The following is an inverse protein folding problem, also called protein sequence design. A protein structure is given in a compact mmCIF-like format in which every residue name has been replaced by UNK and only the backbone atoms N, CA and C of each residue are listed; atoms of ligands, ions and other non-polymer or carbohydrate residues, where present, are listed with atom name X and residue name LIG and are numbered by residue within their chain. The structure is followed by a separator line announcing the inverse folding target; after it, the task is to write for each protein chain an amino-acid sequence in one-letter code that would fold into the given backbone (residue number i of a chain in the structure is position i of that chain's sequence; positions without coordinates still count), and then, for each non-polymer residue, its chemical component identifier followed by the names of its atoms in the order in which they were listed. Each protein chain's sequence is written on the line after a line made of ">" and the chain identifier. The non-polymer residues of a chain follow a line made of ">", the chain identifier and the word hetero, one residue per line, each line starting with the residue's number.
data_IF_234516424078
#
_entry.id   IF_234516424078
#
_cell.length_a   1.000
_cell.length_b   1.000
_cell.length_c   1.000
_cell.angle_alpha   90.00
_cell.angle_beta   90.00
_cell.angle_gamma   90.00
#
_symmetry.space_group_name_H-M   'P 1'
#
loop_
_entity.id
_entity.type
_entity.pdbx_description
1 polymer ?
#
# COMPACT_ATOMS: atom_id res chain seq x y z
N UNK A 1 46.44 37.21 0.35
CA UNK A 1 46.44 36.21 -0.70
C UNK A 1 46.00 34.87 0.06
N UNK A 2 46.99 34.15 1.42
CA UNK A 2 46.96 32.80 1.89
C UNK A 2 44.95 32.61 2.34
N UNK A 3 44.62 33.97 2.90
CA UNK A 3 43.34 33.86 4.08
C UNK A 3 42.24 33.90 2.87
N UNK A 4 42.01 34.23 1.76
CA UNK A 4 41.40 34.27 0.82
C UNK A 4 41.33 32.90 0.24
N UNK A 5 42.30 32.10 -0.13
CA UNK A 5 42.29 30.61 -0.73
C UNK A 5 42.13 29.80 0.53
N UNK A 6 41.94 29.76 1.68
CA UNK A 6 41.16 28.47 3.13
C UNK A 6 39.86 28.96 2.67
N UNK A 7 39.70 30.62 2.67
CA UNK A 7 38.07 30.89 2.77
C UNK A 7 37.47 29.83 1.41
N UNK A 8 38.02 29.76 0.71
CA UNK A 8 37.30 29.34 -1.17
C UNK A 8 37.30 27.83 -0.68
N UNK A 9 38.66 27.31 -0.48
CA UNK A 9 38.94 25.71 0.15
C UNK A 9 37.70 25.28 1.04
N UNK A 10 37.18 25.87 2.61
CA UNK A 10 36.16 25.19 3.19
C UNK A 10 34.91 25.42 2.57
N UNK A 11 34.83 27.07 1.94
CA UNK A 11 33.46 27.07 1.04
C UNK A 11 32.69 25.71 0.49
N UNK A 12 34.32 25.35 -0.18
CA UNK A 12 34.38 24.59 -1.51
C UNK A 12 33.56 22.89 -0.48
N UNK A 13 34.37 22.63 0.43
CA UNK A 13 34.27 21.51 1.22
C UNK A 13 32.68 21.62 1.93
N UNK A 14 32.60 23.09 2.27
CA UNK A 14 31.24 22.90 3.04
C UNK A 14 30.22 22.60 1.74
N UNK A 15 30.46 23.12 0.98
CA UNK A 15 29.23 22.49 0.00
C UNK A 15 29.12 21.19 -0.69
N UNK A 16 30.56 20.36 -0.85
CA UNK A 16 30.62 19.05 -1.09
C UNK A 16 29.62 18.08 -0.45
N UNK A 17 29.79 19.11 1.05
CA UNK A 17 29.39 17.93 2.18
C UNK A 17 27.60 17.59 2.47
N UNK A 18 27.40 18.99 2.07
CA UNK A 18 25.36 19.41 1.80
C UNK A 18 25.16 18.39 0.89
N UNK A 19 25.75 18.13 -0.28
CA UNK A 19 25.54 17.16 -1.45
C UNK A 19 25.16 15.92 -1.22
N UNK A 20 25.30 15.40 -0.15
CA UNK A 20 25.63 14.20 0.21
C UNK A 20 24.22 13.21 1.24
N UNK A 21 23.88 14.27 1.55
CA UNK A 21 22.27 13.87 2.30
C UNK A 21 21.22 13.59 1.00
N UNK A 22 20.86 13.40 -0.10
CA UNK A 22 20.71 12.74 -1.04
C UNK A 22 20.38 11.15 -1.35
N UNK A 23 20.42 10.42 0.16
CA UNK A 23 19.88 9.15 -0.05
C UNK A 23 18.71 8.97 -0.35
N UNK A 24 18.93 8.43 -2.14
CA UNK A 24 17.82 7.93 -3.05
C UNK A 24 18.09 6.44 -2.30
N UNK A 25 16.52 6.22 -1.08
CA UNK A 25 16.22 5.29 -1.33
C UNK A 25 15.28 4.53 -2.46
N UNK A 26 15.68 4.02 -3.50
CA UNK A 26 14.98 3.32 -4.11
C UNK A 26 14.25 2.14 -3.01
N UNK A 27 12.59 2.85 -3.14
CA UNK A 27 11.29 1.94 -3.20
C UNK A 27 11.11 1.25 -3.81
N UNK A 28 10.91 0.10 -3.51
CA UNK A 28 10.27 -1.08 -3.59
C UNK A 28 8.90 -1.11 -4.49
N UNK A 29 9.21 -1.20 -5.88
CA UNK A 29 7.72 -1.14 -6.56
C UNK A 29 6.96 -1.86 -6.20
N UNK A 30 5.85 -1.07 -6.24
CA UNK A 30 4.05 -2.32 -5.45
C UNK A 30 3.71 -2.89 -6.83
N UNK A 31 4.26 -4.41 -6.59
CA UNK A 31 3.95 -4.88 -7.73
C UNK A 31 2.18 -5.86 -7.60
N UNK A 32 1.35 -5.11 -8.35
CA UNK A 32 -0.16 -5.98 -8.55
C UNK A 32 0.24 -7.94 -8.26
N UNK A 33 -0.43 -8.40 -7.21
CA UNK A 33 -0.81 -9.42 -7.20
C UNK A 33 -1.65 -10.71 -7.63
N UNK A 34 -1.40 -11.63 -7.86
CA UNK A 34 -2.83 -12.76 -8.58
C UNK A 34 -3.84 -13.10 -7.67
N UNK A 35 -4.94 -13.26 -8.03
CA UNK A 35 -5.72 -13.57 -6.95
C UNK A 35 -5.68 -15.13 -7.19
N UNK A 36 -4.98 -15.40 -5.60
CA UNK A 36 -4.61 -16.87 -5.61
C UNK A 36 -5.97 -17.31 -4.92
N UNK A 37 -6.64 -19.27 -5.47
CA UNK A 37 -7.99 -19.67 -4.51
C UNK A 37 -8.82 -19.67 -5.38
N UNK A 38 -9.99 -20.02 -4.83
CA UNK A 38 -11.30 -20.03 -5.61
C UNK A 38 -11.92 -19.02 -5.82
N UNK A 39 -10.99 -18.22 -6.55
CA UNK A 39 -11.78 -16.94 -7.28
C UNK A 39 -12.29 -16.91 -8.39
N UNK A 40 -13.61 -16.21 -8.59
CA UNK A 40 -14.37 -16.13 -10.03
C UNK A 40 -13.13 -16.07 -11.03
N UNK A 41 -13.52 -16.39 -11.96
CA UNK A 41 -13.04 -16.46 -13.25
C UNK A 41 -12.59 -15.00 -13.99
N UNK A 42 -13.72 -14.16 -13.33
CA UNK A 42 -13.82 -12.51 -13.99
C UNK A 42 -13.17 -11.90 -13.17
N UNK A 43 -12.85 -12.45 -11.83
CA UNK A 43 -12.05 -11.43 -10.47
C UNK A 43 -10.58 -11.29 -11.40
N UNK A 44 -10.01 -12.17 -11.54
CA UNK A 44 -8.84 -13.17 -12.33
C UNK A 44 -7.54 -11.97 -13.30
N UNK A 45 -9.57 -12.36 -14.87
CA UNK A 45 -9.65 -11.22 -15.85
C UNK A 45 -9.16 -9.82 -15.54
N UNK A 46 -9.85 -9.46 -14.71
CA UNK A 46 -10.25 -7.91 -14.10
C UNK A 46 -9.03 -7.67 -13.51
N UNK A 47 -8.30 -8.67 -12.86
CA UNK A 47 -6.84 -8.72 -11.93
C UNK A 47 -6.07 -8.44 -13.12
N UNK A 48 -5.75 -9.04 -14.12
CA UNK A 48 -5.02 -9.20 -15.18
C UNK A 48 -4.89 -7.82 -15.87
N UNK A 49 -5.94 -7.45 -16.37
CA UNK A 49 -6.09 -6.21 -17.22
C UNK A 49 -5.78 -4.60 -15.99
N UNK A 50 -6.29 -5.11 -14.75
CA UNK A 50 -5.62 -4.11 -13.92
C UNK A 50 -4.15 -3.81 -13.84
N UNK A 51 -3.34 -4.94 -13.78
CA UNK A 51 -2.00 -5.49 -13.81
C UNK A 51 -0.99 -4.99 -15.10
N UNK A 52 -2.04 -4.96 -16.25
CA UNK A 52 -1.51 -4.50 -17.40
C UNK A 52 -1.57 -2.76 -17.47
N UNK A 53 -2.83 -2.21 -17.11
CA UNK A 53 -2.77 -1.16 -16.92
C UNK A 53 -2.03 -0.61 -15.77
N UNK A 54 -1.81 -1.08 -14.61
CA UNK A 54 -0.85 -0.05 -14.06
C UNK A 54 0.78 -0.56 -14.01
N UNK A 55 1.25 -1.41 -14.96
CA UNK A 55 2.42 -1.48 -15.81
C UNK A 55 2.52 -0.35 -16.72
N UNK A 56 1.24 -0.13 -16.96
CA UNK A 56 1.50 0.72 -18.47
C UNK A 56 1.20 2.34 -17.67
N UNK A 57 1.57 2.47 -16.60
CA UNK A 57 0.95 3.29 -15.66
C UNK A 57 0.04 4.30 -16.38
N UNK A 58 -1.38 3.16 -16.03
CA UNK A 58 -2.85 4.06 -16.54
C UNK A 58 -3.29 3.94 -15.07
N UNK A 59 -3.30 4.77 -14.08
CA UNK A 59 -3.43 4.53 -12.72
C UNK A 59 -5.02 4.27 -12.54
N UNK A 60 -5.94 5.46 -13.50
CA UNK A 60 -6.94 5.33 -13.69
C UNK A 60 -7.88 4.08 -13.80
N UNK A 61 -7.32 3.27 -15.17
CA UNK A 61 -7.60 2.48 -15.56
C UNK A 61 -7.48 1.04 -14.55
N UNK A 62 -6.43 1.04 -14.37
CA UNK A 62 -5.96 0.10 -12.86
C UNK A 62 -6.59 0.13 -12.08
N UNK A 63 -7.19 1.36 -11.35
CA UNK A 63 -8.27 1.19 -10.26
C UNK A 63 -9.53 0.90 -10.52
N UNK A 64 -10.14 1.31 -11.34
CA UNK A 64 -10.87 0.91 -12.26
C UNK A 64 -11.36 -0.99 -12.31
N UNK A 65 -10.11 -1.23 -12.81
CA UNK A 65 -10.00 -2.80 -13.34
C UNK A 65 -10.27 -3.22 -11.74
N UNK A 66 -9.12 -2.87 -11.00
CA UNK A 66 -9.19 -3.26 -9.59
C UNK A 66 -10.24 -3.45 -8.52
N UNK A 67 -10.87 -1.76 -8.63
CA UNK A 67 -12.44 -2.14 -8.29
C UNK A 67 -13.39 -3.35 -8.29
N UNK A 68 -13.49 -2.96 -9.55
CA UNK A 68 -14.26 -4.32 -10.08
C UNK A 68 -13.84 -5.78 -9.64
N UNK A 69 -12.54 -5.68 -9.74
CA UNK A 69 -12.14 -7.68 -9.00
C UNK A 69 -12.69 -7.71 -7.65
N UNK A 70 -12.64 -6.15 -6.92
CA UNK A 70 -12.93 -6.33 -5.59
C UNK A 70 -14.42 -6.53 -5.55
N UNK A 71 -15.03 -6.16 -6.19
CA UNK A 71 -16.85 -6.51 -5.90
C UNK A 71 -16.96 -7.74 -6.66
N UNK A 72 -16.12 -8.46 -7.39
CA UNK A 72 -16.50 -9.97 -7.73
C UNK A 72 -15.73 -10.45 -6.71
N UNK A 73 -14.66 -10.80 -5.99
CA UNK A 73 -13.88 -11.09 -4.94
C UNK A 73 -13.70 -10.18 -3.69
N UNK A 74 -14.38 -10.27 -3.10
CA UNK A 74 -14.82 -9.00 -1.63
C UNK A 74 -14.23 -9.84 -0.40
N UNK A 75 -13.85 -10.81 -0.20
CA UNK A 75 -13.18 -11.65 -0.18
C UNK A 75 -11.30 -11.75 0.19
N UNK A 76 -11.02 -11.38 -1.02
CA UNK A 76 -9.64 -11.50 -1.32
C UNK A 76 -8.88 -10.52 -0.93
N UNK A 77 -7.97 -11.18 -0.24
CA UNK A 77 -6.75 -9.92 0.23
C UNK A 77 -6.14 -9.77 -0.77
N UNK A 78 -5.93 -10.29 -2.02
CA UNK A 78 -4.58 -9.75 -2.83
C UNK A 78 -5.56 -8.88 -3.81
N UNK A 79 -6.73 -8.59 -4.09
CA UNK A 79 -8.06 -7.91 -4.81
C UNK A 79 -8.13 -6.38 -4.14
N UNK A 80 -8.29 -6.37 -2.72
CA UNK A 80 -8.40 -4.84 -1.94
C UNK A 80 -6.67 -4.82 -1.91
N UNK A 81 -5.78 -5.26 -2.02
CA UNK A 81 -3.97 -5.11 -2.02
C UNK A 81 -4.06 -4.08 -3.50
N UNK A 82 -4.37 -4.82 -4.65
CA UNK A 82 -4.07 -4.58 -5.57
C UNK A 82 -4.94 -3.43 -6.13
N UNK A 83 -6.23 -3.15 -5.82
CA UNK A 83 -7.30 -1.66 -5.59
C UNK A 83 -6.37 -0.61 -4.51
N UNK A 84 -6.02 -0.94 -3.35
CA UNK A 84 -4.62 0.17 -3.11
C UNK A 84 -3.45 0.44 -3.65
N UNK A 85 -3.06 -0.04 -4.23
CA UNK A 85 -1.86 0.32 -5.07
C UNK A 85 -2.36 1.45 -6.14
N UNK A 86 -3.11 1.16 -6.82
CA UNK A 86 -3.72 2.26 -7.96
C UNK A 86 -4.18 3.30 -7.17
N UNK A 87 -5.00 3.49 -6.35
CA UNK A 87 -5.25 4.45 -5.16
C UNK A 87 -4.09 5.60 -4.77
N UNK A 88 -2.95 4.29 -4.36
CA UNK A 88 -1.95 5.20 -3.75
C UNK A 88 -1.19 5.68 -4.74
N UNK A 89 -1.01 5.02 -6.02
CA UNK A 89 -0.41 5.57 -7.35
C UNK A 89 -1.17 6.83 -7.80
N UNK A 90 -2.45 6.86 -7.65
CA UNK A 90 -3.26 8.12 -8.01
C UNK A 90 -3.14 9.34 -6.62
N UNK A 91 -2.45 8.89 -5.78
CA UNK A 91 -1.92 10.16 -4.36
C UNK A 91 -3.44 10.14 -3.59
N UNK A 92 -4.29 9.01 -3.94
CA UNK A 92 -5.74 8.48 -2.56
C UNK A 92 -5.19 8.15 -1.15
N UNK A 93 -4.60 8.58 -0.84
CA UNK A 93 -3.58 7.64 0.17
C UNK A 93 -4.56 7.07 1.24
N UNK A 94 -5.69 7.99 2.19
CA UNK A 94 -6.58 7.43 3.15
C UNK A 94 -7.37 6.17 2.64
N UNK A 95 -7.74 6.45 1.18
CA UNK A 95 -8.56 5.44 0.82
C UNK A 95 -7.69 4.14 0.35
N UNK A 96 -6.45 4.49 -0.04
CA UNK A 96 -5.56 3.07 -0.30
C UNK A 96 -5.40 2.75 1.19
N UNK A 97 -4.92 3.18 1.67
CA UNK A 97 -4.56 2.96 3.36
C UNK A 97 -5.70 1.98 3.93
N UNK A 98 -7.02 2.16 3.79
CA UNK A 98 -8.28 1.25 4.20
C UNK A 98 -8.05 0.35 3.73
N UNK A 99 -7.80 -0.31 2.36
CA UNK A 99 -7.66 -0.99 1.19
C UNK A 99 -6.78 -2.01 2.09
N UNK A 100 -5.37 -1.36 2.01
CA UNK A 100 -4.29 -2.22 2.50
C UNK A 100 -4.71 -2.79 3.92
N UNK A 101 -4.93 -1.87 4.84
CA UNK A 101 -5.42 -2.80 6.04
C UNK A 101 -6.42 -3.69 5.73
N UNK A 102 -7.53 -3.26 5.35
CA UNK A 102 -8.81 -5.04 4.56
C UNK A 102 -8.05 -5.72 4.31
N UNK A 103 -7.00 -6.18 3.02
CA UNK A 103 -6.15 -7.01 2.73
C UNK A 103 -5.14 -7.70 3.47
N UNK A 104 -4.84 -7.01 4.62
CA UNK A 104 -5.02 -7.38 5.90
C UNK A 104 -5.10 -8.09 6.81
N UNK A 105 -5.96 -7.97 7.10
CA UNK A 105 -6.99 -8.47 7.51
C UNK A 105 -7.56 -10.02 7.06
N UNK A 106 -7.92 -9.84 6.03
CA UNK A 106 -8.50 -11.12 5.61
C UNK A 106 -7.32 -12.31 4.91
N UNK A 107 -5.77 -11.64 5.00
CA UNK A 107 -4.85 -12.26 4.55
C UNK A 107 -3.36 -12.01 5.56
N UNK A 108 -4.05 -12.56 7.22
CA UNK A 108 -3.38 -12.42 8.18
C UNK A 108 -1.58 -13.11 8.03
N UNK A 109 -1.16 -13.85 7.35
CA UNK A 109 -0.03 -14.73 6.96
C UNK A 109 0.19 -14.06 5.71
N UNK A 110 -0.29 -13.52 4.94
CA UNK A 110 0.42 -13.24 3.70
C UNK A 110 1.46 -11.86 3.77
N UNK A 111 2.59 -12.29 4.38
CA UNK A 111 3.69 -11.41 4.08
C UNK A 111 3.94 -10.35 2.60
N UNK A 112 3.66 -10.83 2.04
CA UNK A 112 3.77 -9.83 0.92
C UNK A 112 2.79 -8.53 1.42
N UNK A 113 1.83 -8.64 1.45
CA UNK A 113 0.80 -7.81 2.03
C UNK A 113 1.28 -7.01 3.36
N UNK A 114 1.58 -7.90 4.12
CA UNK A 114 2.27 -6.87 5.60
C UNK A 114 3.67 -6.47 4.88
N UNK A 115 4.36 -6.56 4.26
CA UNK A 115 5.59 -6.08 3.78
C UNK A 115 5.28 -4.83 3.06
N UNK A 116 4.10 -4.55 2.84
CA UNK A 116 4.10 -3.70 1.71
C UNK A 116 4.55 -2.01 2.98
N UNK A 117 4.99 -0.80 1.57
CA UNK A 117 5.49 0.22 2.16
C UNK A 117 4.08 0.80 2.53
N UNK A 118 2.81 0.50 2.47
CA UNK A 118 1.64 1.35 2.86
C UNK A 118 1.56 0.77 4.15
N UNK A 119 1.89 -0.35 4.54
CA UNK A 119 1.41 -0.74 6.36
C UNK A 119 2.89 -0.71 7.08
N UNK A 120 3.89 -0.26 6.64
CA UNK A 120 5.35 -0.57 6.97
C UNK A 120 5.09 0.31 8.49
N UNK A 121 4.21 1.08 8.62
CA UNK A 121 4.67 1.69 10.04
C UNK A 121 3.52 1.20 11.23
N UNK A 122 2.54 -0.13 10.66
CA UNK A 122 1.54 -0.89 11.10
C UNK A 122 2.47 -2.35 11.55
N UNK A 123 3.29 -3.11 11.12
CA UNK A 123 4.09 -3.99 10.79
C UNK A 123 3.32 -5.25 10.82
N UNK A 124 3.85 -6.39 11.16
CA UNK A 124 3.35 -7.66 10.53
C UNK A 124 2.82 -7.93 11.95
N UNK A 125 1.74 -8.54 12.50
CA UNK A 125 1.35 -9.18 13.84
C UNK A 125 1.93 -10.20 14.02
N UNK A 126 2.70 -11.33 13.10
CA UNK A 126 3.14 -12.00 13.05
C UNK A 126 4.46 -12.42 13.45
N UNK A 127 5.13 -11.60 13.01
CA UNK A 127 6.25 -11.19 13.33
C UNK A 127 6.55 -10.95 14.61
N UNK A 128 7.04 -12.34 15.83
CA UNK A 128 7.23 -12.28 16.96
C UNK A 128 8.12 -11.65 17.69
N UNK A 129 9.18 -10.64 16.43
CA UNK A 129 10.55 -9.79 16.96
C UNK A 129 10.34 -7.90 16.59
N UNK A 130 8.81 -7.53 16.67
CA UNK A 130 8.34 -6.07 16.47
C UNK A 130 7.29 -5.99 17.61
N UNK A 131 7.85 -5.83 18.81
CA UNK A 131 6.62 -5.40 19.92
C UNK A 131 5.54 -4.13 19.41
N UNK A 132 4.76 -4.73 20.07
CA UNK A 132 3.63 -3.48 20.09
C UNK A 132 3.07 -3.12 18.81
N UNK A 133 2.07 -4.32 18.18
CA UNK A 133 0.87 -3.55 17.55
C UNK A 133 -0.09 -2.81 18.51
N UNK A 134 -0.67 -2.23 17.98
CA UNK A 134 -1.57 -1.00 18.24
C UNK A 134 -2.99 -1.92 17.27
N UNK A 135 -3.81 -3.03 17.98
CA UNK A 135 -4.94 -3.37 16.47
C UNK A 135 -5.64 -2.57 16.36
N UNK A 136 -5.95 -2.39 14.77
CA UNK A 136 -6.25 -2.01 13.94
C UNK A 136 -7.72 -2.27 14.67
N UNK A 137 -8.71 -1.19 15.21
CA UNK A 137 -9.76 -1.42 15.24
C UNK A 137 -10.72 -0.83 14.44
N UNK A 138 -11.17 -1.73 13.54
CA UNK A 138 -12.17 -1.09 12.37
C UNK A 138 -13.23 -0.41 13.53
N UNK A 139 -13.72 0.60 13.02
CA UNK A 139 -15.49 0.98 13.71
C UNK A 139 -16.09 0.52 12.54
N UNK A 140 -16.31 -1.21 12.65
CA UNK A 140 -17.67 -1.73 12.29
C UNK A 140 -18.66 -0.85 12.38
N UNK A 141 -19.49 -0.06 11.40
CA UNK A 141 -20.34 1.00 11.19
C UNK A 141 -21.30 -0.58 11.53
N UNK A 142 -21.52 -0.72 12.68
CA UNK A 142 -22.90 -1.48 12.89
C UNK A 142 -24.26 -1.05 11.83
N UNK A 143 -24.27 -1.73 10.89
CA UNK A 143 -25.67 -1.69 10.53
C UNK A 143 -26.13 -2.09 11.45
N UNK A 144 -27.83 -0.89 11.94
CA UNK A 144 -28.54 -1.54 12.56
C UNK A 144 -29.20 -2.57 12.31
N UNK A 145 -29.09 -3.58 13.14
CA UNK A 145 -30.40 -4.78 12.77
C UNK A 145 -31.05 -3.93 14.08
N UNK A 146 -32.27 -3.44 13.26
CA UNK A 146 -33.54 -3.23 13.92
C UNK A 146 -33.74 -4.64 14.42
N UNK A 147 -34.27 -4.37 15.63
CA UNK A 147 -35.15 -5.34 16.46
C UNK A 147 -36.69 -4.72 16.00
N UNK A 148 -37.29 -5.62 15.13
CA UNK A 148 -38.74 -5.39 15.43
C UNK A 148 -39.10 -5.69 17.18
N UNK A 149 -39.99 -4.97 17.84
CA UNK A 149 -40.36 -5.26 19.13
C UNK A 149 -41.45 -5.93 18.89
N UNK A 150 -42.44 -6.22 19.59
CA UNK A 150 -43.94 -6.63 19.87
C UNK A 150 -44.09 -8.34 19.88
N UNK A 151 -44.25 -9.04 20.45
CA UNK A 151 -45.30 -9.01 21.36
C UNK A 151 -45.21 -10.63 22.65
#
# INVERSE_FOLDING_TARGET
>A
MEQAIRLFVILGVVLMLVATTACSHKRKPLVPLVLEGEVKPQATVLTEQGTEAYQSQQYEDAKRYFEQAVAEAPESGQAHYNYALALNALGNMEVARRHFLEAADLAPGDKIIWDSPALSPYGNPENKNKAKLKPYSPKRSSFGTGTPGGY
#
